data_IF_857000601823
#
_entry.id   IF_857000601823
#
_cell.length_a   1.000
_cell.length_b   1.000
_cell.length_c   1.000
_cell.angle_alpha   90.00
_cell.angle_beta   90.00
_cell.angle_gamma   90.00
#
_symmetry.space_group_name_H-M   'P 1'
#
loop_
_entity.id
_entity.type
_entity.pdbx_description
1 polymer ?
#
# COMPACT_ATOMS: atom_id res chain seq x y z
N UNK A 1 -14.24 -21.40 -21.91
CA UNK A 1 -13.56 -21.57 -20.61
C UNK A 1 -12.52 -21.17 -20.31
N UNK A 2 -12.45 -20.93 -18.77
CA UNK A 2 -11.47 -19.34 -18.12
C UNK A 2 -10.46 -20.45 -18.49
N UNK A 3 -9.16 -19.83 -19.00
CA UNK A 3 -7.72 -20.52 -18.95
C UNK A 3 -7.41 -20.11 -17.78
N UNK A 4 -6.45 -21.31 -17.17
CA UNK A 4 -5.33 -21.03 -15.77
C UNK A 4 -4.90 -19.54 -15.59
N UNK A 5 -4.06 -19.12 -16.87
CA UNK A 5 -3.91 -17.50 -16.74
C UNK A 5 -4.35 -16.99 -16.36
N UNK A 6 -5.88 -16.57 -16.66
CA UNK A 6 -6.71 -15.57 -16.53
C UNK A 6 -7.37 -15.89 -15.33
N UNK A 7 -7.11 -17.12 -14.39
CA UNK A 7 -7.51 -17.20 -13.39
C UNK A 7 -6.58 -16.36 -12.04
N UNK A 8 -4.82 -16.85 -12.70
CA UNK A 8 -3.83 -16.49 -11.73
C UNK A 8 -3.34 -15.19 -12.00
N UNK A 9 -4.16 -14.15 -12.81
CA UNK A 9 -4.03 -12.79 -13.39
C UNK A 9 -4.90 -12.46 -12.43
N UNK A 10 -6.25 -12.63 -12.44
CA UNK A 10 -7.40 -12.27 -11.54
C UNK A 10 -7.16 -12.45 -10.12
N UNK A 11 -6.56 -13.47 -9.09
CA UNK A 11 -5.98 -13.55 -8.24
C UNK A 11 -4.80 -12.91 -7.93
N UNK A 12 -4.36 -12.49 -8.61
CA UNK A 12 -3.12 -11.48 -8.27
C UNK A 12 -3.42 -10.14 -8.08
N UNK A 13 -4.43 -9.77 -9.00
CA UNK A 13 -5.48 -8.53 -9.23
C UNK A 13 -6.31 -8.66 -7.94
N UNK A 14 -6.83 -9.15 -7.62
CA UNK A 14 -7.73 -9.30 -5.89
C UNK A 14 -6.68 -9.26 -4.98
N UNK A 15 -5.10 -9.92 -4.61
CA UNK A 15 -4.77 -9.41 -3.96
C UNK A 15 -4.20 -8.38 -4.02
N UNK A 16 -3.54 -7.46 -5.20
CA UNK A 16 -3.11 -5.97 -5.43
C UNK A 16 -4.48 -5.56 -4.41
N UNK A 17 -5.39 -5.53 -5.04
CA UNK A 17 -6.82 -4.63 -4.72
C UNK A 17 -7.16 -4.80 -3.63
N UNK A 18 -7.06 -5.95 -2.48
CA UNK A 18 -7.64 -6.04 -1.16
C UNK A 18 -6.07 -5.04 -0.36
N UNK A 19 -5.13 -4.43 -0.54
CA UNK A 19 -3.86 -4.27 -0.12
C UNK A 19 -4.17 -2.28 -0.45
N UNK A 20 -4.76 -2.18 -1.62
CA UNK A 20 -5.11 -0.71 -1.72
C UNK A 20 -6.27 -0.23 -1.45
N UNK A 21 -7.38 -1.52 -1.32
CA UNK A 21 -8.74 -1.02 -0.68
C UNK A 21 -8.71 -0.64 0.89
N UNK A 22 -7.93 -0.03 1.52
CA UNK A 22 -7.57 0.72 2.50
C UNK A 22 -7.25 2.16 2.50
N UNK A 23 -7.77 2.92 3.09
CA UNK A 23 -8.23 4.54 2.84
C UNK A 23 -6.74 5.08 3.14
N UNK A 24 -6.41 4.55 4.38
CA UNK A 24 -4.86 5.18 5.33
C UNK A 24 -3.64 4.69 4.22
N UNK A 25 -3.48 3.81 3.55
CA UNK A 25 -2.88 3.37 2.21
C UNK A 25 -2.96 3.72 0.85
N UNK A 26 -4.43 4.38 0.72
CA UNK A 26 -4.21 5.15 -0.54
C UNK A 26 -3.96 6.96 -0.12
N UNK A 27 -3.68 7.16 1.45
CA UNK A 27 -3.76 8.64 1.27
C UNK A 27 -1.54 8.41 1.62
N UNK A 28 -1.01 7.36 2.13
CA UNK A 28 0.50 7.39 2.20
C UNK A 28 0.49 7.17 0.52
N UNK A 29 0.31 6.60 -0.38
CA UNK A 29 0.55 6.22 -1.63
C UNK A 29 0.33 7.76 -2.24
N UNK A 30 -0.43 9.12 -1.91
CA UNK A 30 -0.41 10.08 -2.59
C UNK A 30 0.53 10.92 -2.00
N UNK A 31 0.51 11.04 -0.54
CA UNK A 31 1.93 11.88 0.02
C UNK A 31 3.21 11.31 -0.96
N UNK A 32 2.99 9.98 -0.63
CA UNK A 32 4.55 9.50 -1.44
C UNK A 32 4.72 9.68 -3.12
N UNK A 33 3.75 9.80 -3.45
CA UNK A 33 3.35 9.95 -5.04
C UNK A 33 4.44 11.29 -5.21
N UNK A 34 4.16 12.75 -4.28
CA UNK A 34 4.17 13.95 -4.46
C UNK A 34 5.70 13.96 -3.46
N UNK A 35 6.49 12.90 -3.45
CA UNK A 35 7.74 13.00 -3.09
C UNK A 35 8.16 12.28 -1.99
N UNK A 36 9.76 11.89 -1.44
CA UNK A 36 9.61 11.31 -0.45
C UNK A 36 9.70 11.63 0.69
N UNK A 37 9.52 11.14 1.93
CA UNK A 37 8.66 12.03 2.83
C UNK A 37 9.04 10.92 4.15
N UNK A 38 9.65 11.80 5.35
CA UNK A 38 10.08 10.77 6.85
C UNK A 38 8.62 10.15 7.11
N UNK A 39 8.99 9.14 8.06
CA UNK A 39 7.94 8.36 8.72
C UNK A 39 7.59 9.01 9.80
N UNK A 40 8.32 10.33 10.42
CA UNK A 40 6.97 11.19 11.13
C UNK A 40 6.21 12.22 10.68
N UNK A 41 6.58 13.22 9.49
CA UNK A 41 5.99 13.64 8.93
C UNK A 41 4.84 13.09 7.88
N UNK A 42 5.47 12.24 7.19
CA UNK A 42 3.78 10.93 6.93
C UNK A 42 3.07 10.73 7.87
N UNK A 43 3.29 10.45 9.19
CA UNK A 43 2.68 9.59 10.15
C UNK A 43 1.65 10.44 10.58
N UNK A 44 2.08 11.84 10.36
CA UNK A 44 1.47 13.04 11.06
C UNK A 44 0.22 14.02 10.17
N UNK A 45 0.64 13.61 8.68
CA UNK A 45 -0.14 14.10 7.64
C UNK A 45 -1.68 12.68 7.20
N UNK A 46 -1.09 11.76 7.64
CA UNK A 46 -2.44 11.12 7.83
C UNK A 46 -2.96 10.31 9.00
N UNK A 47 -2.69 10.84 10.10
CA UNK A 47 -3.11 10.86 11.06
C UNK A 47 -2.74 9.78 12.03
N UNK A 48 -1.88 9.06 11.62
CA UNK A 48 -1.63 7.44 12.62
C UNK A 48 -0.64 7.48 13.62
N UNK A 49 -0.71 7.32 14.34
CA UNK A 49 0.39 6.51 15.33
C UNK A 49 1.90 6.15 14.42
N UNK A 50 3.26 6.44 14.98
CA UNK A 50 4.33 5.67 14.10
C UNK A 50 3.92 4.06 14.30
N UNK A 51 3.73 3.36 14.71
CA UNK A 51 3.42 2.02 15.06
C UNK A 51 2.33 1.22 14.04
N UNK A 52 1.22 2.22 13.62
CA UNK A 52 -0.31 2.04 12.55
C UNK A 52 0.94 2.02 11.41
N UNK A 53 1.15 3.33 11.30
CA UNK A 53 2.19 3.75 9.92
C UNK A 53 3.44 2.51 9.65
N UNK A 54 3.97 2.17 10.45
CA UNK A 54 5.15 1.25 10.09
C UNK A 54 4.41 0.04 9.69
N UNK A 55 3.09 -0.41 9.89
CA UNK A 55 2.52 -1.76 9.75
C UNK A 55 1.48 -1.48 8.52
N UNK A 56 1.45 -0.09 7.90
CA UNK A 56 0.76 -0.07 6.95
C UNK A 56 2.19 -0.18 5.92
N UNK A 57 3.32 0.82 5.97
CA UNK A 57 4.58 0.33 5.00
C UNK A 57 4.90 -0.73 5.47
N UNK A 58 4.69 -1.52 6.14
CA UNK A 58 5.56 -3.32 5.88
C UNK A 58 4.33 -3.54 4.53
N UNK A 59 2.96 -3.41 5.17
CA UNK A 59 2.12 -4.16 4.08
C UNK A 59 2.46 -3.87 2.56
N UNK A 60 2.53 -2.50 2.44
CA UNK A 60 2.40 -1.78 1.10
C UNK A 60 4.31 -2.57 0.81
N UNK A 61 5.09 -2.48 1.56
CA UNK A 61 6.75 -2.90 1.17
C UNK A 61 6.42 -4.22 0.45
N UNK A 62 5.72 -5.00 1.22
CA UNK A 62 5.36 -6.43 0.93
C UNK A 62 4.63 -6.64 -0.79
N UNK A 63 4.40 -6.04 -1.26
CA UNK A 63 3.58 -5.94 -2.08
C UNK A 63 4.58 -5.04 -3.45
N UNK A 64 5.52 -4.52 -3.24
CA UNK A 64 6.51 -3.83 -3.72
C UNK A 64 5.61 -2.22 -3.98
N UNK A 65 5.21 -2.13 -3.39
CA UNK A 65 4.43 -0.43 -3.55
C UNK A 65 5.39 0.72 -2.82
N UNK A 66 6.18 0.54 -2.45
CA UNK A 66 7.42 1.62 -1.76
C UNK A 66 8.57 1.19 -1.40
N UNK A 67 9.40 2.10 -1.09
CA UNK A 67 10.90 1.71 -0.80
C UNK A 67 11.22 2.44 0.29
N UNK A 68 12.62 2.34 1.21
CA UNK A 68 12.96 3.21 2.00
C UNK A 68 13.87 3.57 1.53
#
# INVERSE_FOLDING_TARGET
MVTKKLTANAESAAAFLAVMGNEKRLLIMNYLAEGELSVGVLADKVELSQSALSQHLAKLRRFGLVET
#
